data_IF_332051572712
#
_entry.id   IF_332051572712
#
_cell.length_a   1.000
_cell.length_b   1.000
_cell.length_c   1.000
_cell.angle_alpha   90.00
_cell.angle_beta   90.00
_cell.angle_gamma   90.00
#
_symmetry.space_group_name_H-M   'P 1'
#
loop_
_entity.id
_entity.type
_entity.pdbx_description
1 polymer ?
#
# COMPACT_ATOMS: atom_id res chain seq x y z
N UNK A 1 -14.93 11.23 1.78
CA UNK A 1 -13.65 11.83 1.68
C UNK A 1 -13.54 12.43 3.31
N UNK A 2 -14.12 13.22 3.94
CA UNK A 2 -14.18 13.89 4.61
C UNK A 2 -13.68 13.38 6.33
N UNK A 3 -14.29 12.02 6.42
CA UNK A 3 -14.02 11.07 7.49
C UNK A 3 -12.99 10.79 7.73
N UNK A 4 -11.91 10.26 6.56
CA UNK A 4 -10.80 9.58 6.99
C UNK A 4 -9.96 9.93 6.97
N UNK A 5 -10.01 11.91 7.00
CA UNK A 5 -8.90 12.79 7.20
C UNK A 5 -8.94 12.83 8.57
N UNK A 6 -10.33 12.81 9.47
CA UNK A 6 -10.17 12.56 11.03
C UNK A 6 -9.94 11.51 11.54
N UNK A 7 -10.09 10.61 11.17
CA UNK A 7 -8.87 9.47 11.70
C UNK A 7 -7.50 9.71 12.17
N UNK A 8 -6.99 10.34 10.65
CA UNK A 8 -5.75 10.16 10.75
C UNK A 8 -4.95 11.38 11.85
N UNK A 9 -5.99 12.71 11.65
CA UNK A 9 -5.70 13.56 12.75
C UNK A 9 -5.88 13.31 14.37
N UNK A 10 -6.30 12.69 14.20
CA UNK A 10 -6.82 12.48 15.94
C UNK A 10 -5.14 11.53 16.47
N UNK A 11 -4.55 10.74 15.88
CA UNK A 11 -3.93 9.86 15.80
C UNK A 11 -2.49 10.56 15.54
N UNK A 12 -1.89 11.86 15.19
CA UNK A 12 -0.88 12.44 14.83
C UNK A 12 -0.90 13.89 15.57
N UNK A 13 -1.87 14.06 17.24
CA UNK A 13 -2.11 15.10 17.76
C UNK A 13 -1.44 15.11 18.90
N UNK A 14 -0.47 13.79 19.42
CA UNK A 14 0.17 13.14 20.53
C UNK A 14 1.66 12.64 19.80
N UNK A 15 2.54 13.15 18.76
CA UNK A 15 3.62 12.83 18.51
C UNK A 15 3.95 14.35 18.66
N UNK A 16 5.76 14.36 19.20
CA UNK A 16 6.39 15.73 19.22
C UNK A 16 6.81 15.83 17.70
N UNK A 17 6.50 16.88 17.34
CA UNK A 17 7.00 17.55 15.99
C UNK A 17 8.82 17.85 16.22
N UNK A 18 9.29 16.38 15.32
CA UNK A 18 10.90 16.76 15.10
C UNK A 18 11.11 15.86 13.98
N UNK A 19 11.59 16.73 13.17
CA UNK A 19 12.52 16.05 11.75
C UNK A 19 13.71 15.85 12.36
N UNK A 20 13.76 14.01 12.17
CA UNK A 20 15.17 13.61 13.12
C UNK A 20 14.76 12.30 11.84
N UNK A 21 15.85 11.34 11.72
CA UNK A 21 16.09 10.31 10.77
C UNK A 21 15.60 9.26 11.40
N UNK A 22 14.78 8.61 10.08
CA UNK A 22 13.72 7.38 10.08
C UNK A 22 13.95 6.78 11.75
N UNK A 23 13.19 7.23 12.54
CA UNK A 23 13.15 6.40 13.58
C UNK A 23 13.38 5.31 14.02
N UNK A 24 13.56 4.07 14.62
CA UNK A 24 13.81 2.39 14.17
C UNK A 24 12.58 2.36 14.29
N UNK A 25 11.78 2.71 15.42
CA UNK A 25 9.98 2.27 15.51
C UNK A 25 9.60 2.41 14.62
N UNK A 26 9.67 3.66 13.76
CA UNK A 26 8.77 3.77 12.22
C UNK A 26 9.07 2.76 10.94
N UNK A 27 10.26 2.39 11.22
CA UNK A 27 10.90 1.29 10.20
C UNK A 27 10.55 -0.17 10.32
N UNK A 28 9.87 -0.42 11.71
CA UNK A 28 9.31 -1.75 12.36
C UNK A 28 8.26 -1.81 12.07
N UNK A 29 7.49 -0.64 12.46
CA UNK A 29 6.21 -0.26 12.20
C UNK A 29 5.95 -0.55 10.70
N UNK A 30 6.64 -0.21 9.67
CA UNK A 30 6.50 -0.46 8.10
C UNK A 30 6.61 -1.60 7.64
N UNK A 31 7.94 -2.56 8.37
CA UNK A 31 8.25 -4.10 8.36
C UNK A 31 6.77 -5.05 8.72
N UNK A 32 6.40 -4.61 9.74
CA UNK A 32 5.13 -4.99 10.34
C UNK A 32 4.23 -4.86 9.33
N UNK A 33 3.84 -3.87 8.89
CA UNK A 33 2.65 -3.48 7.82
C UNK A 33 2.80 -3.99 6.56
N UNK A 34 4.35 -3.91 6.02
CA UNK A 34 4.46 -5.27 4.68
C UNK A 34 4.70 -6.75 5.02
N UNK A 35 4.48 -7.20 6.22
CA UNK A 35 4.56 -8.63 6.88
C UNK A 35 3.20 -8.69 6.41
N UNK A 36 1.99 -7.98 7.10
CA UNK A 36 0.74 -7.58 6.98
C UNK A 36 0.13 -8.12 5.55
N UNK A 37 0.71 -7.34 5.05
CA UNK A 37 0.17 -7.25 3.49
C UNK A 37 0.76 -8.79 3.00
N UNK A 38 1.92 -9.30 2.90
CA UNK A 38 2.26 -10.52 2.26
C UNK A 38 1.64 -11.43 2.67
N UNK A 39 1.14 -12.03 4.35
CA UNK A 39 0.60 -12.19 4.64
C UNK A 39 -0.45 -12.58 5.22
N UNK A 40 -1.86 -13.46 4.17
CA UNK A 40 -2.82 -14.21 4.04
C UNK A 40 -3.47 -14.18 5.68
N UNK A 41 -2.86 -14.59 6.33
CA UNK A 41 -2.94 -15.33 7.90
C UNK A 41 -3.25 -14.14 8.78
N UNK A 42 -1.95 -12.85 8.70
CA UNK A 42 -2.34 -11.44 9.24
C UNK A 42 -2.80 -11.06 8.71
N UNK A 43 -2.55 -10.62 7.74
CA UNK A 43 -4.10 -9.87 6.78
C UNK A 43 -5.47 -10.14 7.07
N UNK A 44 -5.94 -11.16 6.48
CA UNK A 44 -7.07 -11.24 7.45
C UNK A 44 -7.99 -10.88 8.72
N UNK A 45 -7.60 -11.56 9.60
CA UNK A 45 -7.80 -10.39 11.00
C UNK A 45 -7.49 -9.14 11.00
N UNK A 46 -6.39 -8.37 10.28
CA UNK A 46 -6.31 -7.07 10.49
C UNK A 46 -7.58 -6.22 9.11
N UNK A 47 -7.70 -6.98 8.31
CA UNK A 47 -9.09 -6.45 7.62
C UNK A 47 -10.22 -6.36 8.12
N UNK A 48 -10.44 -7.54 9.04
CA UNK A 48 -11.51 -8.00 10.00
C UNK A 48 -12.28 -6.69 10.91
N UNK A 49 -10.89 -6.38 11.43
CA UNK A 49 -10.70 -5.08 12.54
C UNK A 49 -11.28 -3.83 11.65
N UNK A 50 -11.00 -3.73 10.34
CA UNK A 50 -11.64 -2.48 9.74
C UNK A 50 -12.67 -2.78 9.12
N UNK A 51 -13.65 -2.46 9.04
CA UNK A 51 -14.90 -1.99 7.97
C UNK A 51 -14.31 -1.24 6.80
N UNK A 52 -13.44 -0.47 6.69
CA UNK A 52 -12.99 0.30 5.74
C UNK A 52 -11.70 -0.66 4.96
N UNK A 53 -11.10 -1.72 5.50
CA UNK A 53 -10.02 -2.01 5.11
C UNK A 53 -10.89 -3.50 4.24
N UNK A 54 -11.94 -3.84 4.90
CA UNK A 54 -12.95 -4.87 5.00
C UNK A 54 -13.56 -4.65 3.33
N UNK A 55 -14.10 -3.37 2.79
CA UNK A 55 -14.83 -2.58 1.88
C UNK A 55 -13.24 -2.81 0.48
N UNK A 56 -11.80 -2.34 0.83
CA UNK A 56 -10.77 -2.69 -0.07
C UNK A 56 -10.77 -4.02 -0.18
N UNK A 57 -10.65 -4.62 0.66
CA UNK A 57 -10.12 -6.23 0.49
C UNK A 57 -11.63 -7.14 -0.68
N UNK A 58 -12.43 -6.61 -0.21
CA UNK A 58 -13.54 -7.11 -1.42
C UNK A 58 -13.54 -6.74 -2.60
N UNK A 59 -13.05 -5.26 -2.96
CA UNK A 59 -13.06 -4.25 -4.27
C UNK A 59 -11.59 -5.22 -4.92
N UNK A 60 -10.34 -5.44 -3.85
CA UNK A 60 -9.43 -5.92 -4.62
C UNK A 60 -9.75 -7.58 -5.13
N UNK A 61 -10.41 -8.28 -4.41
CA UNK A 61 -11.06 -9.82 -5.00
C UNK A 61 -12.17 -9.76 -5.69
N UNK A 62 -12.72 -8.42 -5.65
CA UNK A 62 -13.78 -8.79 -7.41
C UNK A 62 -12.62 -8.64 -8.23
N UNK A 63 -12.18 -7.30 -8.28
CA UNK A 63 -10.94 -6.81 -9.54
C UNK A 63 -10.13 -8.18 -10.19
N UNK A 64 -9.63 -8.57 -8.72
CA UNK A 64 -8.31 -9.87 -9.25
C UNK A 64 -9.68 -11.10 -9.39
N UNK A 65 -10.61 -11.47 -9.09
CA UNK A 65 -11.24 -12.41 -8.85
C UNK A 65 -10.58 -14.19 -8.88
N UNK A 66 -9.50 -13.77 -8.58
CA UNK A 66 -9.45 -15.44 -7.96
C UNK A 66 -8.41 -15.26 -6.52
N UNK A 67 -8.16 -16.28 -5.78
CA UNK A 67 -7.28 -16.23 -4.27
C UNK A 67 -6.17 -15.96 -4.72
N UNK A 68 -5.10 -16.52 -6.20
CA UNK A 68 -4.11 -16.55 -6.61
C UNK A 68 -3.67 -15.18 -6.87
N UNK A 69 -4.42 -14.53 -7.82
CA UNK A 69 -4.71 -13.16 -8.33
C UNK A 69 -4.73 -12.20 -7.33
N UNK A 70 -4.99 -12.22 -5.89
CA UNK A 70 -5.31 -11.33 -5.00
C UNK A 70 -4.09 -11.61 -4.00
N UNK A 71 -3.20 -12.33 -4.08
CA UNK A 71 -2.26 -12.33 -3.43
C UNK A 71 -1.07 -11.84 -3.91
N UNK A 72 -1.04 -11.88 -5.76
CA UNK A 72 0.05 -11.54 -6.61
C UNK A 72 -0.20 -9.77 -6.20
N UNK A 73 -1.48 -9.34 -6.24
CA UNK A 73 -2.02 -7.77 -6.15
C UNK A 73 -1.47 -7.69 -4.62
N UNK A 74 -1.63 -8.29 -3.48
CA UNK A 74 -0.63 -8.18 -2.42
C UNK A 74 0.88 -7.96 -2.22
N UNK A 75 1.38 -8.97 -3.08
CA UNK A 75 2.98 -9.02 -2.92
C UNK A 75 2.97 -7.51 -3.33
N UNK A 76 2.71 -7.48 -4.64
CA UNK A 76 3.16 -5.89 -5.87
C UNK A 76 2.91 -5.02 -4.96
N UNK A 77 1.58 -4.84 -4.41
CA UNK A 77 1.59 -3.95 -3.33
C UNK A 77 2.28 -3.91 -2.41
N UNK A 78 2.91 -4.65 -1.45
CA UNK A 78 4.17 -4.55 -0.45
C UNK A 78 5.55 -4.01 -1.23
N UNK A 79 5.82 -4.38 -2.44
CA UNK A 79 6.97 -4.05 -3.48
C UNK A 79 6.69 -2.87 -3.38
N UNK A 80 5.67 -2.45 -3.65
CA UNK A 80 5.77 -1.01 -4.50
C UNK A 80 6.14 -0.07 -2.72
N UNK A 81 5.03 -0.21 -1.90
CA UNK A 81 5.76 0.32 -0.31
C UNK A 81 6.82 0.20 -0.28
N UNK A 82 7.42 -0.77 -0.52
CA UNK A 82 9.14 -0.95 0.18
C UNK A 82 9.71 -0.56 -0.47
N UNK A 83 9.90 -0.02 -2.14
CA UNK A 83 10.13 0.82 -2.82
C UNK A 83 10.24 2.20 -2.55
N UNK A 84 9.12 3.02 -2.09
CA UNK A 84 8.51 3.91 -1.65
C UNK A 84 9.13 4.40 -0.28
N UNK A 85 9.17 3.70 0.64
CA UNK A 85 9.85 3.47 1.61
C UNK A 85 11.39 4.23 1.38
N UNK A 86 11.97 3.04 0.97
CA UNK A 86 13.42 3.21 0.39
C UNK A 86 13.46 5.12 0.14
N UNK A 87 12.75 5.46 -1.42
CA UNK A 87 12.81 6.28 -1.44
C UNK A 87 12.77 7.67 -1.04
N UNK A 88 11.64 7.61 0.07
CA UNK A 88 11.37 8.28 0.92
C UNK A 88 12.17 8.53 2.40
N UNK A 89 13.38 7.99 2.22
CA UNK A 89 13.88 7.80 3.46
C UNK A 89 12.94 6.92 4.82
N UNK A 90 11.68 6.26 4.74
CA UNK A 90 11.27 5.71 5.54
C UNK A 90 10.24 7.47 5.81
N UNK A 91 9.89 8.39 5.47
CA UNK A 91 9.29 9.40 5.81
C UNK A 91 7.77 9.06 5.26
N UNK A 92 6.73 8.87 6.46
CA UNK A 92 5.07 8.52 6.34
C UNK A 92 4.37 9.51 5.55
N UNK A 93 4.63 10.79 5.46
CA UNK A 93 4.49 11.83 4.32
C UNK A 93 4.01 11.97 3.05
N UNK A 94 5.96 11.80 2.87
CA UNK A 94 6.48 11.84 1.95
C UNK A 94 6.09 10.27 0.71
N UNK A 95 5.77 9.32 1.72
CA UNK A 95 4.76 8.44 0.69
C UNK A 95 3.48 8.68 0.41
N UNK A 96 3.17 9.00 1.89
CA UNK A 96 1.72 9.02 1.61
C UNK A 96 1.43 10.42 0.17
N UNK A 97 1.84 11.46 0.37
CA UNK A 97 1.91 12.63 -0.74
C UNK A 97 1.78 12.13 -2.18
N UNK A 98 3.29 10.82 -2.10
CA UNK A 98 3.33 10.23 -3.40
C UNK A 98 2.34 9.36 -4.16
N UNK A 99 1.69 8.43 -3.06
CA UNK A 99 0.77 8.00 -3.56
C UNK A 99 -0.26 8.75 -3.76
N UNK A 100 -0.57 9.60 -3.15
CA UNK A 100 -1.76 10.74 -3.79
C UNK A 100 -1.25 11.60 -5.01
N UNK A 101 -0.14 12.01 -5.22
CA UNK A 101 0.11 12.53 -6.84
C UNK A 101 0.12 10.88 -7.44
N UNK A 102 0.15 10.28 -7.04
CA UNK A 102 0.09 8.82 -8.02
C UNK A 102 -1.55 8.59 -8.54
N UNK A 103 -2.18 9.23 -7.88
CA UNK A 103 -3.73 8.83 -8.42
C UNK A 103 -3.77 10.12 -9.27
N UNK A 104 -3.18 11.22 -9.30
CA UNK A 104 -3.25 12.28 -10.33
C UNK A 104 -1.97 11.88 -11.36
N UNK A 105 -1.60 11.48 -11.50
CA UNK A 105 -0.32 11.29 -12.51
C UNK A 105 0.47 9.69 -12.47
N UNK A 106 -0.47 9.18 -13.11
CA UNK A 106 0.10 7.53 -13.17
C UNK A 106 1.82 7.00 -13.72
N UNK A 107 1.82 8.35 -14.83
CA UNK A 107 3.18 8.48 -15.17
C UNK A 107 4.07 8.30 -14.60
N UNK A 108 4.11 9.86 -13.73
CA UNK A 108 4.95 10.00 -12.74
C UNK A 108 4.81 8.88 -11.68
N UNK A 109 4.87 7.99 -11.36
CA UNK A 109 4.30 7.22 -10.45
C UNK A 109 4.99 6.00 -11.02
N UNK A 110 4.47 5.87 -12.00
CA UNK A 110 5.55 4.42 -13.01
C UNK A 110 7.04 5.15 -12.98
N UNK A 111 7.78 6.02 -13.02
CA UNK A 111 9.04 6.32 -13.04
C UNK A 111 9.75 6.72 -11.64
N UNK A 112 8.66 6.52 -10.54
CA UNK A 112 9.23 6.55 -9.09
C UNK A 112 9.32 4.70 -8.66
N UNK A 113 8.54 3.59 -9.10
CA UNK A 113 9.15 2.65 -9.34
C UNK A 113 10.16 1.57 -9.99
N UNK A 114 10.68 0.89 -9.37
CA UNK A 114 12.01 -0.16 -10.28
C UNK A 114 11.09 -1.02 -11.49
N UNK A 115 11.84 -0.70 -13.01
CA UNK A 115 11.62 -1.33 -14.15
C UNK A 115 10.89 -2.51 -13.88
N UNK A 116 11.96 -3.53 -12.65
CA UNK A 116 11.28 -4.92 -12.54
C UNK A 116 9.89 -5.06 -11.94
N UNK A 117 9.33 -3.98 -10.93
CA UNK A 117 8.21 -3.45 -10.35
C UNK A 117 6.95 -2.91 -11.02
N UNK A 118 7.39 -2.22 -12.24
CA UNK A 118 6.36 -1.86 -13.62
C UNK A 118 6.33 -3.17 -14.44
N UNK A 119 7.39 -4.49 -14.79
CA UNK A 119 7.16 -5.47 -15.40
C UNK A 119 6.19 -5.90 -14.93
N UNK A 120 6.23 -6.39 -13.61
CA UNK A 120 5.28 -7.16 -12.68
C UNK A 120 4.09 -6.57 -12.77
N UNK A 121 3.83 -5.30 -12.51
CA UNK A 121 2.38 -4.88 -12.69
C UNK A 121 1.76 -4.74 -13.55
N UNK A 122 2.95 -4.58 -15.27
CA UNK A 122 1.97 -4.77 -16.38
C UNK A 122 1.30 -6.20 -16.22
N UNK A 123 2.52 -7.23 -16.16
CA UNK A 123 2.40 -8.48 -16.45
C UNK A 123 0.85 -9.04 -15.28
N UNK A 124 0.69 -8.14 -14.07
CA UNK A 124 -0.87 -8.80 -13.52
C UNK A 124 -1.67 -8.07 -14.26
N UNK A 125 -1.75 -6.87 -14.57
CA UNK A 125 -2.59 -6.17 -15.38
C UNK A 125 -3.21 -6.65 -16.31
N UNK A 126 -2.42 -7.71 -17.28
CA UNK A 126 -2.40 -8.36 -18.42
C UNK A 126 -3.83 -9.34 -18.02
N UNK A 127 -2.98 -10.22 -16.97
CA UNK A 127 -3.49 -11.64 -16.39
C UNK A 127 -4.57 -11.15 -15.61
N UNK A 128 -5.14 -9.95 -15.34
CA UNK A 128 -7.01 -9.62 -14.44
C UNK A 128 -7.40 -9.32 -15.57
N UNK A 129 -6.98 -8.65 -16.89
CA UNK A 129 -7.70 -8.40 -18.08
C UNK A 129 -8.29 -9.60 -18.61
N UNK A 130 -7.42 -10.69 -19.43
CA UNK A 130 -7.41 -11.65 -19.84
C UNK A 130 -8.54 -12.54 -19.33
N UNK A 131 -9.19 -12.23 -18.11
CA UNK A 131 -9.91 -13.71 -17.60
C UNK A 131 -11.14 -13.47 -17.89
N UNK A 132 -11.62 -14.80 -18.15
CA UNK A 132 -13.24 -14.50 -18.89
C UNK A 132 -14.39 -13.77 -17.53
N UNK A 133 -15.27 -13.11 -17.92
CA UNK A 133 -15.89 -12.25 -16.96
C UNK A 133 -17.29 -13.14 -16.94
#
# INVERSE_FOLDING_TARGET
>A
MRTLVALALVLLAAAPLAGEAPDPAVQEALAATLRVLRDPALRSPAVAGSPRAAAIDTEVRAMTGSPQLTQEFYDLAATIFEELAKSSGGDPNTMRETLERAAEDPAAFAALVSPATLDRLRALAVKISDRPR
#
